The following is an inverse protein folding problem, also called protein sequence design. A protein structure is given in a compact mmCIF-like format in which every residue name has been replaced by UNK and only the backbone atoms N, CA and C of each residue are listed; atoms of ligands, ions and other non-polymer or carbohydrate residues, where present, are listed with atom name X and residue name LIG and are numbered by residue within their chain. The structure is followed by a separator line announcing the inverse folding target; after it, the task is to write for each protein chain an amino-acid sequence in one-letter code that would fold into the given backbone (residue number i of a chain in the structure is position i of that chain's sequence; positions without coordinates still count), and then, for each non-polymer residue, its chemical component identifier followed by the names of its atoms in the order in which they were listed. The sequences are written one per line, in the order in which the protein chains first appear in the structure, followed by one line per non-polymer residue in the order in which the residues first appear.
data_IF_218605500223
#
_entry.id   IF_218605500223
#
_cell.length_a   1.000
_cell.length_b   1.000
_cell.length_c   1.000
_cell.angle_alpha   90.00
_cell.angle_beta   90.00
_cell.angle_gamma   90.00
#
_symmetry.space_group_name_H-M   'P 1'
#
loop_
_entity.id
_entity.type
_entity.pdbx_description
1 polymer ?
#
# COMPACT_ATOMS: atom_id res chain seq x y z
N UNK A 1 -13.06 14.63 1.45
CA UNK A 1 -12.30 13.94 1.46
C UNK A 1 -12.52 12.22 1.16
N UNK A 2 -11.39 11.48 0.40
CA UNK A 2 -11.34 10.12 0.70
C UNK A 2 -10.96 9.73 2.39
N UNK A 3 -11.37 8.64 2.12
CA UNK A 3 -10.39 7.85 3.76
C UNK A 3 -9.27 7.53 3.23
N UNK A 4 -8.48 7.45 1.79
CA UNK A 4 -7.34 7.19 1.70
C UNK A 4 -6.44 8.71 1.82
N UNK A 5 -7.32 9.66 1.12
CA UNK A 5 -6.92 10.92 1.81
C UNK A 5 -6.58 11.45 3.27
N UNK A 6 -7.50 11.31 4.16
CA UNK A 6 -7.72 11.24 5.51
C UNK A 6 -6.31 10.87 6.28
N UNK A 7 -6.15 9.55 5.49
CA UNK A 7 -4.96 8.81 5.82
C UNK A 7 -3.78 9.44 5.54
N UNK A 8 -3.47 9.80 4.19
CA UNK A 8 -2.42 10.79 3.71
C UNK A 8 -2.27 11.71 4.58
N UNK A 9 -3.37 12.58 4.61
CA UNK A 9 -2.96 13.54 5.60
C UNK A 9 -2.24 13.42 6.77
N UNK A 10 -2.70 12.47 7.81
CA UNK A 10 -2.08 12.04 9.03
C UNK A 10 -0.87 11.42 9.26
N UNK A 11 -0.39 10.43 7.81
CA UNK A 11 0.66 10.20 7.69
C UNK A 11 1.70 11.56 7.46
N UNK A 12 1.29 12.02 6.90
CA UNK A 12 2.59 13.85 7.05
C UNK A 12 2.64 14.74 7.68
N UNK A 13 1.21 14.41 8.57
CA UNK A 13 1.27 15.40 9.84
C UNK A 13 2.03 14.11 11.03
N UNK A 14 2.18 13.44 10.72
CA UNK A 14 3.14 12.80 11.94
C UNK A 14 4.71 12.75 11.10
N UNK A 15 4.94 12.67 9.98
CA UNK A 15 5.81 12.64 9.50
C UNK A 15 5.95 10.53 9.17
N UNK A 16 5.53 10.44 8.95
CA UNK A 16 5.49 8.69 8.38
C UNK A 16 5.70 8.65 7.07
N UNK A 17 6.74 7.96 6.52
CA UNK A 17 7.16 7.81 5.58
C UNK A 17 5.77 6.95 5.00
N UNK A 18 5.34 7.42 3.43
CA UNK A 18 4.51 6.72 2.83
C UNK A 18 4.87 7.18 0.85
N UNK A 19 4.29 5.98 0.57
CA UNK A 19 3.81 6.42 -0.92
C UNK A 19 2.73 6.04 -1.20
N UNK A 20 2.21 7.13 -2.32
CA UNK A 20 0.76 7.13 -2.52
C UNK A 20 0.97 6.76 -4.06
N UNK A 21 -0.06 6.00 -4.41
CA UNK A 21 -0.67 5.21 -5.93
C UNK A 21 -2.19 5.97 -6.09
N UNK A 22 -2.52 6.42 -7.48
CA UNK A 22 -3.55 6.95 -7.45
C UNK A 22 -3.77 6.66 -8.92
N UNK A 23 -5.02 6.12 -9.53
CA UNK A 23 -5.15 5.46 -11.04
C UNK A 23 -6.85 5.35 -11.03
N UNK A 24 -7.65 6.67 -11.70
CA UNK A 24 -8.51 6.70 -11.88
C UNK A 24 -9.19 5.90 -13.11
N UNK A 25 -10.49 4.73 -12.80
CA UNK A 25 -11.00 4.19 -13.51
C UNK A 25 -10.76 4.97 -15.17
N UNK A 26 -10.78 4.27 -15.94
CA UNK A 26 -10.29 4.84 -17.41
C UNK A 26 -10.79 3.13 -18.03
N UNK A 27 -11.62 3.68 -19.18
CA UNK A 27 -12.27 2.84 -19.98
C UNK A 27 -11.16 2.84 -21.35
N UNK A 28 -10.50 1.89 -21.79
CA UNK A 28 -9.64 2.22 -22.69
C UNK A 28 -10.03 2.07 -23.80
N UNK A 29 -11.25 2.22 -23.71
CA UNK A 29 -11.48 2.59 -25.30
C UNK A 29 -10.87 3.35 -26.02
N UNK A 30 -10.24 3.69 -27.19
CA UNK A 30 -10.11 4.04 -27.39
C UNK A 30 -10.67 4.37 -27.86
N UNK A 31 -10.56 4.88 -28.66
CA UNK A 31 -10.60 4.86 -28.70
C UNK A 31 -10.18 5.67 -30.10
N UNK A 32 -10.20 5.97 -30.38
CA UNK A 32 -9.73 6.19 -31.39
C UNK A 32 -9.63 4.86 -32.43
N UNK A 33 -10.29 3.93 -31.25
CA UNK A 33 -10.38 3.55 -31.50
C UNK A 33 -9.52 2.62 -31.67
N UNK A 34 -8.43 2.81 -31.73
CA UNK A 34 -8.03 1.65 -32.07
C UNK A 34 -6.85 1.66 -31.14
N UNK A 35 -6.54 1.55 -30.76
CA UNK A 35 -5.90 1.30 -30.39
C UNK A 35 -6.06 0.41 -29.37
N UNK A 36 -6.40 0.09 -29.30
CA UNK A 36 -6.57 -0.62 -28.18
C UNK A 36 -5.52 -1.45 -28.33
N UNK A 37 -5.33 -1.78 -28.67
CA UNK A 37 -4.32 -2.46 -28.85
C UNK A 37 -3.73 -2.80 -27.58
N UNK A 38 -3.47 -2.41 -26.92
CA UNK A 38 -2.86 -1.92 -26.15
C UNK A 38 -3.51 -1.58 -25.13
N UNK A 39 -4.30 -1.69 -25.69
CA UNK A 39 -4.90 -1.68 -25.37
C UNK A 39 -5.24 -2.17 -24.65
N UNK A 40 -6.09 -2.42 -24.37
CA UNK A 40 -6.54 -3.55 -23.89
C UNK A 40 -6.50 -2.83 -22.45
N UNK A 41 -5.82 -2.02 -22.95
CA UNK A 41 -6.15 -1.23 -21.45
C UNK A 41 -7.26 -0.85 -21.22
N UNK A 42 -7.60 -1.17 -19.84
CA UNK A 42 -8.41 -1.07 -19.72
C UNK A 42 -7.70 -0.78 -17.88
N UNK A 43 -7.82 0.45 -17.57
CA UNK A 43 -7.42 0.93 -16.27
C UNK A 43 -8.48 0.50 -14.97
N UNK A 44 -8.22 -0.16 -14.64
CA UNK A 44 -9.01 0.01 -13.06
C UNK A 44 -8.77 0.82 -12.09
N UNK A 45 -10.34 1.84 -11.10
CA UNK A 45 -10.04 2.55 -10.18
C UNK A 45 -9.15 2.14 -9.27
N UNK A 46 -8.16 2.33 -8.88
CA UNK A 46 -7.06 2.07 -7.86
C UNK A 46 -6.38 2.84 -7.12
N UNK A 47 -6.54 3.03 -5.82
CA UNK A 47 -5.77 4.04 -5.29
C UNK A 47 -5.10 3.22 -3.54
N UNK A 48 -3.81 3.33 -3.56
CA UNK A 48 -3.27 2.84 -2.33
C UNK A 48 -2.39 3.35 -2.11
N UNK A 49 -2.08 2.88 -0.90
CA UNK A 49 -1.17 4.04 0.07
C UNK A 49 -0.30 2.76 1.00
N UNK A 50 1.34 2.83 0.67
CA UNK A 50 2.81 1.69 1.11
C UNK A 50 3.26 2.49 2.28
N UNK A 51 3.38 2.10 3.59
CA UNK A 51 4.45 2.71 4.16
C UNK A 51 5.52 1.56 4.41
N UNK A 52 6.48 1.48 4.30
CA UNK A 52 7.02 3.06 4.22
C UNK A 52 7.06 3.56 2.22
N UNK A 53 7.57 2.48 1.51
CA UNK A 53 7.45 2.66 0.54
C UNK A 53 6.77 1.17 -0.47
N UNK A 54 6.76 1.00 -1.49
CA UNK A 54 6.60 -0.14 -2.61
C UNK A 54 7.60 -0.68 -2.45
N UNK A 55 8.15 -0.76 -2.45
CA UNK A 55 9.30 -1.33 -2.31
C UNK A 55 9.67 -2.32 -1.66
N UNK A 56 9.92 -1.77 -0.05
CA UNK A 56 9.62 -2.21 0.93
C UNK A 56 8.38 -1.59 1.74
N UNK A 57 7.70 -2.65 2.25
CA UNK A 57 6.22 -2.52 2.52
C UNK A 57 5.99 -3.19 3.96
N UNK A 58 5.73 -2.56 4.81
CA UNK A 58 5.64 -3.00 6.43
C UNK A 58 4.04 -3.54 6.26
N UNK A 59 3.46 -2.33 5.50
CA UNK A 59 1.83 -2.63 5.19
C UNK A 59 1.25 -1.71 4.17
N UNK A 60 0.33 -2.07 3.65
CA UNK A 60 -0.14 -1.24 3.04
C UNK A 60 -1.91 -1.24 2.88
N UNK A 61 -3.00 -0.06 2.59
CA UNK A 61 -4.06 -0.05 2.15
C UNK A 61 -4.33 0.06 0.66
N UNK A 62 -5.57 -0.38 0.34
CA UNK A 62 -5.97 -0.09 -0.90
C UNK A 62 -7.61 0.39 -0.72
N UNK A 63 -7.94 0.85 -1.78
CA UNK A 63 -9.57 1.23 -2.08
C UNK A 63 -9.59 0.61 -4.07
N UNK A 64 -9.84 -0.10 -3.79
CA UNK A 64 -9.62 -0.32 -5.95
C UNK A 64 -11.19 -1.17 -5.69
N UNK A 65 -10.97 -0.90 -7.43
CA UNK A 65 -11.72 -2.31 -7.36
C UNK A 65 -11.67 -4.22 -7.05
N UNK A 66 -12.38 -4.36 -6.87
CA UNK A 66 -12.90 -5.74 -6.38
C UNK A 66 -11.84 -5.73 -4.75
N UNK A 67 -11.32 -4.63 -4.44
CA UNK A 67 -11.20 -4.67 -2.73
C UNK A 67 -12.62 -4.98 -1.84
N UNK A 68 -11.80 -5.35 -0.45
CA UNK A 68 -13.45 -5.46 0.30
C UNK A 68 -13.26 -3.92 0.91
N UNK A 69 -14.94 -3.84 0.43
CA UNK A 69 -15.03 -2.40 1.17
C UNK A 69 -15.03 -1.40 0.05
N UNK A 70 -14.56 -1.33 -1.12
CA UNK A 70 -14.80 -0.40 -2.26
C UNK A 70 -15.73 0.37 -2.48
N UNK A 71 -16.84 -0.79 -2.50
CA UNK A 71 -18.38 0.31 -2.95
C UNK A 71 -18.73 1.51 -2.14
N UNK A 72 -18.37 1.10 -0.98
CA UNK A 72 -18.46 2.23 0.17
C UNK A 72 -17.14 2.98 0.21
N UNK A 73 -16.39 3.08 -0.30
CA UNK A 73 -15.40 4.10 -0.03
C UNK A 73 -14.23 3.60 0.75
N UNK A 74 -14.76 1.97 1.74
CA UNK A 74 -13.66 1.92 2.79
C UNK A 74 -12.12 0.93 2.65
N UNK A 75 -11.55 1.18 3.44
CA UNK A 75 -10.05 0.28 2.96
C UNK A 75 -10.37 -1.00 3.36
N UNK A 76 -9.06 -1.19 2.36
CA UNK A 76 -8.82 -3.03 2.84
C UNK A 76 -7.07 -2.87 3.19
N UNK A 77 -6.75 -3.41 3.95
CA UNK A 77 -5.58 -3.22 4.63
C UNK A 77 -5.10 -4.68 4.26
N UNK A 78 -3.43 -4.77 4.13
CA UNK A 78 -2.30 -5.58 4.05
C UNK A 78 -1.11 -5.54 4.70
N UNK A 79 -0.37 -6.44 5.62
CA UNK A 79 0.55 -6.54 6.39
C UNK A 79 0.60 -5.85 7.37
N UNK A 80 1.83 -5.74 8.63
CA UNK A 80 1.75 -5.41 9.81
C UNK A 80 0.48 -5.12 10.42
N UNK A 81 -0.06 -4.04 9.67
CA UNK A 81 -1.37 -3.97 10.75
C UNK A 81 -2.80 -4.09 10.47
N UNK A 82 -2.60 -5.57 9.57
CA UNK A 82 -3.78 -6.30 10.06
C UNK A 82 -3.95 -6.95 11.02
N UNK A 83 -5.23 -6.93 11.52
CA UNK A 83 -5.11 -7.70 13.12
C UNK A 83 -6.27 -8.41 13.45
N UNK A 84 -7.01 -9.08 11.99
CA UNK A 84 -7.88 -10.24 11.98
C UNK A 84 -6.54 -11.25 11.82
N UNK A 85 -7.41 -12.70 11.81
CA UNK A 85 -6.51 -13.59 11.66
C UNK A 85 -6.59 -14.35 10.51
N UNK A 86 -6.08 -13.27 9.21
CA UNK A 86 -6.01 -13.71 7.65
C UNK A 86 -5.16 -12.65 7.00
N UNK A 87 -5.03 -12.78 5.80
CA UNK A 87 -3.76 -12.35 4.72
C UNK A 87 -4.19 -10.64 5.03
N UNK A 88 -5.85 -10.22 4.58
CA UNK A 88 -6.27 -8.80 4.41
C UNK A 88 -7.22 -8.55 5.51
N UNK A 89 -7.36 -7.56 5.71
CA UNK A 89 -8.68 -7.05 6.51
C UNK A 89 -9.32 -6.06 5.51
N UNK A 90 -10.46 -5.65 5.41
CA UNK A 90 -12.04 -5.00 4.72
C UNK A 90 -12.54 -4.34 5.29
N UNK A 91 -12.61 -3.20 4.98
CA UNK A 91 -13.86 -2.56 5.56
C UNK A 91 -13.63 -1.23 7.01
N UNK A 92 -12.25 -0.96 6.68
CA UNK A 92 -12.01 0.10 7.62
C UNK A 92 -11.80 1.57 6.88
N UNK A 93 -11.95 2.17 7.93
CA UNK A 93 -11.72 3.90 7.80
C UNK A 93 -10.66 3.84 7.81
N UNK A 94 -10.56 5.44 8.00
CA UNK A 94 -8.59 6.19 7.55
C UNK A 94 -9.09 5.84 9.35
N UNK A 95 -10.04 6.26 10.04
CA UNK A 95 -9.74 6.27 11.79
C UNK A 95 -9.56 5.18 12.08
N UNK A 96 -9.83 3.96 11.76
CA UNK A 96 -9.36 2.30 12.20
C UNK A 96 -7.94 2.45 11.86
N UNK A 97 -7.67 2.88 11.09
CA UNK A 97 -5.66 2.62 10.18
C UNK A 97 -5.29 3.74 11.52
N UNK A 98 -5.79 4.74 11.70
CA UNK A 98 -5.20 6.07 12.37
C UNK A 98 -4.67 5.40 13.69
N UNK A 99 -5.76 4.45 14.74
CA UNK A 99 -5.99 3.84 15.82
C UNK A 99 -4.88 3.09 15.93
N UNK A 100 -4.66 1.81 14.66
CA UNK A 100 -3.81 1.38 15.03
C UNK A 100 -2.31 1.32 14.72
N UNK A 101 -2.11 2.93 13.83
CA UNK A 101 -0.90 3.26 14.00
C UNK A 101 -0.50 3.92 15.02
N UNK A 102 -1.35 4.39 15.89
CA UNK A 102 -0.65 5.04 17.56
C UNK A 102 -0.72 3.71 18.04
N UNK A 103 -1.54 2.63 18.30
CA UNK A 103 -1.56 1.65 19.33
C UNK A 103 0.16 0.63 19.17
N UNK A 104 0.21 0.37 17.61
CA UNK A 104 1.28 0.03 17.10
C UNK A 104 2.68 1.00 17.71
N UNK A 105 2.86 2.09 17.32
CA UNK A 105 3.72 3.24 17.92
C UNK A 105 4.40 3.28 16.30
N UNK A 106 3.80 3.37 15.64
CA UNK A 106 4.43 3.63 14.07
C UNK A 106 5.22 4.56 14.23
N UNK A 107 6.06 5.10 13.69
CA UNK A 107 6.71 6.45 13.69
C UNK A 107 7.75 6.71 12.60
N UNK A 108 8.41 7.73 12.11
CA UNK A 108 9.49 7.88 11.48
C UNK A 108 10.59 7.09 11.67
N UNK A 109 10.90 7.25 13.43
CA UNK A 109 12.13 6.36 14.03
C UNK A 109 11.84 4.70 13.88
N UNK A 110 10.67 3.96 14.21
CA UNK A 110 10.21 2.80 14.09
C UNK A 110 10.19 2.22 12.64
N UNK A 111 9.88 3.11 12.07
CA UNK A 111 9.74 2.47 10.65
C UNK A 111 11.03 2.60 9.61
N UNK A 112 12.26 3.50 9.95
CA UNK A 112 13.65 3.98 9.86
C UNK A 112 14.18 2.67 10.38
N UNK A 113 13.87 1.94 11.68
CA UNK A 113 14.08 1.13 12.03
C UNK A 113 13.80 -0.42 11.15
N UNK A 114 12.85 -0.01 11.43
CA UNK A 114 12.05 -1.62 10.19
C UNK A 114 12.92 -1.78 8.86
N UNK A 115 12.94 -0.56 8.25
CA UNK A 115 13.48 -0.38 7.23
C UNK A 115 15.12 -1.04 6.96
N UNK A 116 15.90 -0.34 7.85
CA UNK A 116 17.37 -0.52 8.35
C UNK A 116 17.71 -2.01 8.05
N UNK A 117 17.33 -2.67 9.14
CA UNK A 117 16.63 -3.72 9.52
C UNK A 117 16.62 -5.50 7.89
N UNK A 118 15.34 -4.59 7.61
CA UNK A 118 15.10 -4.94 6.18
C UNK A 118 15.88 -5.33 4.75
N UNK A 119 16.71 -3.72 5.01
CA UNK A 119 17.67 -3.95 4.03
C UNK A 119 19.13 -4.87 3.86
N UNK A 120 19.19 -4.81 5.39
CA UNK A 120 20.39 -5.80 5.46
C UNK A 120 20.00 -6.76 5.49
N UNK A 121 19.06 -7.39 6.04
CA UNK A 121 18.55 -8.39 5.57
C UNK A 121 18.74 -9.02 4.57
N UNK A 122 18.10 -8.32 3.09
CA UNK A 122 18.40 -8.64 1.78
C UNK A 122 19.82 -8.64 1.62
N UNK A 123 20.96 -7.66 1.88
CA UNK A 123 22.31 -7.87 2.09
C UNK A 123 23.14 -9.10 1.86
N UNK A 124 22.54 -9.58 3.83
CA UNK A 124 22.88 -10.58 3.85
C UNK A 124 22.66 -11.77 3.16
N UNK A 125 21.03 -12.39 3.03
CA UNK A 125 20.29 -13.34 2.04
C UNK A 125 21.34 -12.96 0.71
N UNK A 126 21.52 -12.15 -0.09
CA UNK A 126 22.18 -11.82 -1.32
C UNK A 126 23.43 -12.89 -1.27
N UNK A 127 24.02 -12.33 -0.53
CA UNK A 127 25.59 -12.59 -0.57
C UNK A 127 25.62 -14.00 -0.01
N UNK A 128 24.61 -14.76 0.74
CA UNK A 128 24.54 -16.37 0.98
C UNK A 128 24.35 -16.84 -0.28
N UNK A 129 22.94 -16.69 -1.30
CA UNK A 129 23.04 -17.04 -1.98
C UNK A 129 23.81 -17.29 -3.20
N UNK A 130 24.47 -15.46 -3.08
CA UNK A 130 26.27 -15.87 -4.13
C UNK A 130 26.78 -16.98 -3.86
N UNK A 131 27.26 -17.29 -2.42
CA UNK A 131 27.93 -18.51 -2.23
C UNK A 131 27.36 -19.60 -2.31
N UNK A 132 26.66 -20.29 -2.25
CA UNK A 132 25.41 -21.18 -2.74
C UNK A 132 25.56 -21.51 -3.63
N UNK A 133 26.08 -20.47 -4.75
CA UNK A 133 26.06 -20.71 -6.21
C UNK A 133 26.94 -21.17 -6.98
N UNK A 134 28.21 -21.22 -6.03
CA UNK A 134 29.56 -21.24 -6.75
C UNK A 134 29.57 -22.79 -6.15
#
# INVERSE_FOLDING_TARGET
MSELDILAQYLKDHNIPFERYDCDKRYGISWDGIKLDDEYTFYMDRHQICVPSQQYRLWDVICQEGSYGYRDGLLEAYGDIVEVDDAVEGYLTAQDIIERIEKHQYSMDSISAWLLSKMQNETEIGSNENLDRE
#
